data_IF_436639999829
#
_entry.id   IF_436639999829
#
_cell.length_a   1.000
_cell.length_b   1.000
_cell.length_c   1.000
_cell.angle_alpha   90.00
_cell.angle_beta   90.00
_cell.angle_gamma   90.00
#
_symmetry.space_group_name_H-M   'P 1'
#
loop_
_entity.id
_entity.type
_entity.pdbx_description
1 polymer ?
#
# COMPACT_ATOMS: atom_id res chain seq x y z
N UNK A 1 -8.59 11.24 15.82
CA UNK A 1 -7.62 11.07 16.80
C UNK A 1 -7.40 11.39 17.85
N UNK A 2 -7.58 13.30 17.82
CA UNK A 2 -7.76 14.34 18.81
C UNK A 2 -8.68 14.17 20.02
N UNK A 3 -10.02 13.84 19.34
CA UNK A 3 -11.01 12.84 20.39
C UNK A 3 -10.32 12.11 21.64
N UNK A 4 -9.69 11.13 20.92
CA UNK A 4 -9.35 10.09 21.90
C UNK A 4 -7.84 10.50 22.85
N UNK A 5 -7.06 11.19 22.40
CA UNK A 5 -6.02 11.79 23.15
C UNK A 5 -6.21 12.76 24.18
N UNK A 6 -7.50 13.96 23.51
CA UNK A 6 -8.04 14.82 24.70
C UNK A 6 -8.07 14.56 25.88
N UNK A 7 -8.63 13.15 26.61
CA UNK A 7 -8.61 12.90 28.39
C UNK A 7 -7.45 12.68 28.42
N UNK A 8 -6.30 12.50 27.91
CA UNK A 8 -5.07 11.41 28.36
C UNK A 8 -3.60 12.84 28.41
N UNK A 9 -2.82 12.28 28.56
CA UNK A 9 -1.36 13.01 28.85
C UNK A 9 -0.59 12.66 27.38
N UNK A 10 -1.03 12.07 26.66
CA UNK A 10 -0.42 11.94 25.04
C UNK A 10 -0.22 12.49 24.60
N UNK A 11 0.75 12.78 24.01
CA UNK A 11 1.20 13.73 22.89
C UNK A 11 0.76 13.19 21.70
N UNK A 12 0.02 13.73 20.49
CA UNK A 12 -0.54 13.40 19.25
C UNK A 12 0.78 13.71 18.36
N UNK A 13 1.26 12.43 17.90
CA UNK A 13 3.05 12.99 16.96
C UNK A 13 2.11 12.41 15.70
N UNK A 14 1.83 13.73 14.29
CA UNK A 14 1.56 13.14 13.00
C UNK A 14 2.61 13.24 12.05
N UNK A 15 3.49 12.49 11.68
CA UNK A 15 4.41 12.99 10.78
C UNK A 15 4.17 13.26 9.86
N UNK A 16 3.32 12.52 9.05
CA UNK A 16 2.73 12.79 7.49
C UNK A 16 1.43 13.77 7.39
N UNK A 17 0.82 14.08 8.63
CA UNK A 17 0.39 15.57 9.01
C UNK A 17 0.59 16.42 7.51
N UNK A 18 -0.36 17.01 6.75
CA UNK A 18 -0.05 18.14 5.53
C UNK A 18 0.73 18.23 4.26
N UNK A 19 1.82 16.72 4.63
CA UNK A 19 2.73 16.97 3.62
C UNK A 19 2.08 16.56 2.55
N UNK A 20 3.18 17.00 1.30
CA UNK A 20 2.87 16.72 -0.22
C UNK A 20 2.94 14.98 -0.38
N UNK A 21 1.81 14.64 -1.05
CA UNK A 21 2.04 13.14 -1.61
C UNK A 21 2.62 12.85 -2.29
N UNK A 22 3.57 13.46 -3.50
CA UNK A 22 4.02 13.29 -4.03
C UNK A 22 5.63 12.91 -3.43
N UNK A 23 5.71 13.64 -2.44
CA UNK A 23 7.13 13.22 -1.62
C UNK A 23 7.01 12.47 -0.86
N UNK A 24 5.88 12.16 -0.33
CA UNK A 24 5.53 10.70 0.04
C UNK A 24 6.17 9.32 -0.36
N UNK A 25 5.65 9.21 -1.80
CA UNK A 25 5.79 8.29 -2.84
C UNK A 25 7.10 8.36 -3.07
N UNK A 26 8.02 9.72 -3.32
CA UNK A 26 9.46 9.60 -3.64
C UNK A 26 10.21 8.90 -2.33
N UNK A 27 9.72 9.57 -1.06
CA UNK A 27 10.27 8.58 0.24
C UNK A 27 10.49 7.71 0.17
N UNK A 28 9.13 6.32 -0.69
CA UNK A 28 9.04 4.94 -0.36
C UNK A 28 9.80 4.69 -1.41
N UNK A 29 10.04 5.16 -2.70
CA UNK A 29 11.01 4.65 -3.22
C UNK A 29 12.22 5.12 -2.98
N UNK A 30 12.87 6.17 -2.64
CA UNK A 30 14.37 6.60 -2.31
C UNK A 30 14.60 5.80 -1.05
N UNK A 31 13.85 5.13 0.20
CA UNK A 31 14.12 4.28 1.28
C UNK A 31 13.56 3.13 1.23
N UNK A 32 13.61 2.61 -0.19
CA UNK A 32 13.78 1.18 -0.64
C UNK A 32 12.68 0.54 -0.09
N UNK A 33 11.69 1.03 0.34
CA UNK A 33 10.48 0.14 0.82
C UNK A 33 10.37 -0.38 -0.06
N UNK A 34 9.73 -1.96 0.58
CA UNK A 34 9.08 -3.32 -0.56
C UNK A 34 7.83 -3.18 -0.02
N UNK A 35 6.53 -2.31 -0.91
CA UNK A 35 5.69 -1.91 -0.38
C UNK A 35 4.37 -3.09 -1.45
N UNK A 36 3.73 -3.87 -1.02
CA UNK A 36 3.25 -4.68 -1.87
C UNK A 36 1.74 -4.04 -2.50
N UNK A 37 1.07 -3.83 -2.93
CA UNK A 37 -0.48 -3.11 -3.32
C UNK A 37 -0.86 -4.36 -2.95
N UNK A 38 -2.00 -4.37 -2.23
CA UNK A 38 -2.82 -5.45 -0.79
C UNK A 38 -4.21 -5.84 -1.86
N UNK A 39 -4.72 -4.47 -1.98
CA UNK A 39 -6.37 -3.89 -2.11
C UNK A 39 -6.51 -3.02 -3.23
N UNK A 40 -7.34 -3.32 -4.18
CA UNK A 40 -7.63 -2.11 -4.88
C UNK A 40 -9.15 -1.76 -5.07
N UNK A 41 -9.73 -0.99 -4.67
CA UNK A 41 -11.31 -0.56 -5.21
C UNK A 41 -11.45 -0.10 -6.45
N UNK A 42 -12.35 -1.25 -7.22
CA UNK A 42 -12.60 -1.48 -8.20
C UNK A 42 -13.94 -0.01 -8.64
N UNK A 43 -14.00 0.23 -7.93
CA UNK A 43 -14.79 1.76 -8.10
C UNK A 43 -14.47 2.85 -8.26
N UNK A 44 -13.02 2.58 -8.14
CA UNK A 44 -12.28 3.61 -8.47
C UNK A 44 -11.29 3.44 -9.24
N UNK A 45 -10.95 2.37 -9.67
CA UNK A 45 -9.74 1.70 -10.95
C UNK A 45 -10.38 1.10 -11.94
N UNK A 46 -10.06 0.67 -13.00
CA UNK A 46 -10.30 -0.34 -13.84
C UNK A 46 -9.64 -1.50 -13.77
N UNK A 47 -10.39 -2.52 -13.71
CA UNK A 47 -10.18 -3.81 -13.28
C UNK A 47 -8.79 -4.18 -13.94
N UNK A 48 -8.70 -4.07 -14.64
CA UNK A 48 -7.24 -4.28 -15.77
C UNK A 48 -6.06 -3.67 -14.88
N UNK A 49 -6.01 -2.57 -14.47
CA UNK A 49 -5.52 -1.77 -14.14
C UNK A 49 -4.93 -2.28 -12.54
N UNK A 50 -6.25 -2.90 -11.97
CA UNK A 50 -6.34 -3.50 -10.28
C UNK A 50 -5.27 -5.07 -10.47
N UNK A 51 -5.67 -5.86 -11.52
CA UNK A 51 -5.09 -6.68 -11.65
C UNK A 51 -3.40 -6.97 -11.87
N UNK A 52 -2.93 -5.23 -12.32
CA UNK A 52 -1.61 -5.35 -12.80
C UNK A 52 -1.02 -5.11 -11.15
N UNK A 53 -1.74 -4.40 -10.11
CA UNK A 53 -1.40 -4.19 -9.19
C UNK A 53 -1.38 -5.08 -7.95
N UNK A 54 -2.30 -5.34 -7.51
CA UNK A 54 -3.01 -6.04 -6.69
C UNK A 54 -1.71 -7.32 -6.72
N UNK A 55 -0.75 -7.69 -5.75
CA UNK A 55 0.20 -8.79 -5.54
C UNK A 55 1.31 -8.43 -5.89
N UNK A 56 1.77 -7.13 -6.99
CA UNK A 56 2.83 -6.80 -6.99
C UNK A 56 3.32 -5.59 -6.26
N UNK A 57 4.93 -5.62 -6.16
CA UNK A 57 5.55 -4.36 -5.57
C UNK A 57 5.32 -3.31 -6.32
N UNK A 58 4.94 -2.26 -5.06
CA UNK A 58 4.44 -0.85 -5.68
C UNK A 58 6.34 -0.49 -6.32
N UNK A 59 6.41 -0.24 -8.02
CA UNK A 59 7.41 0.14 -8.54
C UNK A 59 7.12 1.69 -8.79
N UNK A 60 8.37 2.29 -9.30
CA UNK A 60 7.86 3.87 -10.39
C UNK A 60 7.50 3.44 -11.88
N UNK A 61 7.93 2.01 -12.10
CA UNK A 61 7.31 1.90 -13.39
C UNK A 61 5.41 1.76 -13.08
N UNK A 62 4.88 0.58 -12.09
CA UNK A 62 3.48 0.62 -11.71
C UNK A 62 3.25 1.80 -11.31
N UNK A 63 3.89 2.95 -10.77
CA UNK A 63 3.12 4.19 -10.16
C UNK A 63 3.02 5.18 -11.84
N UNK A 64 4.16 5.41 -11.91
CA UNK A 64 3.59 6.23 -13.30
C UNK A 64 2.86 5.77 -14.85
N UNK A 65 3.26 4.37 -15.05
CA UNK A 65 2.31 3.71 -15.57
C UNK A 65 1.36 3.54 -15.98
N UNK A 66 0.69 2.86 -14.53
CA UNK A 66 -0.84 2.29 -14.04
C UNK A 66 -1.29 3.36 -13.29
N UNK A 67 -0.52 3.66 -11.84
CA UNK A 67 -1.55 4.21 -11.12
C UNK A 67 -1.61 5.70 -11.82
N UNK A 68 -0.61 6.61 -12.35
CA UNK A 68 -1.06 8.18 -12.69
C UNK A 68 -1.78 8.01 -13.88
N UNK A 69 -2.08 6.63 -14.61
CA UNK A 69 -3.14 6.42 -15.39
C UNK A 69 -4.70 6.16 -15.35
N UNK A 70 -4.91 6.49 -14.36
CA UNK A 70 -6.36 6.38 -13.32
C UNK A 70 -6.58 7.56 -13.15
N UNK A 71 -7.93 8.11 -12.68
CA UNK A 71 -8.07 9.50 -12.40
C UNK A 71 -8.69 9.08 -11.22
N UNK A 72 -7.27 8.92 -10.08
CA UNK A 72 -7.36 8.69 -8.57
C UNK A 72 -5.95 9.65 -7.77
N UNK A 73 -6.29 9.72 -6.76
CA UNK A 73 -5.21 10.44 -6.09
C UNK A 73 -4.05 8.87 -5.70
N UNK A 74 -2.84 8.99 -6.57
CA UNK A 74 -1.58 8.39 -6.33
C UNK A 74 -1.14 7.73 -5.20
N UNK A 75 -1.17 8.12 -4.08
CA UNK A 75 -1.16 7.77 -2.60
C UNK A 75 -2.24 6.97 -2.16
N UNK A 76 -3.57 6.67 -2.80
CA UNK A 76 -4.52 6.11 -2.04
C UNK A 76 -5.32 6.88 -1.20
N UNK A 77 -4.95 7.80 -0.80
CA UNK A 77 -5.52 8.90 0.37
C UNK A 77 -6.89 8.67 -0.06
N UNK A 78 -7.88 8.58 -0.94
CA UNK A 78 -8.99 8.32 -0.89
C UNK A 78 -9.87 7.10 -0.99
N UNK A 79 -8.92 5.85 -0.21
CA UNK A 79 -9.27 4.27 -0.40
C UNK A 79 -9.34 3.65 -1.46
N UNK A 80 -8.54 3.75 -3.03
CA UNK A 80 -8.37 3.72 -4.09
C UNK A 80 -7.75 2.28 -4.35
N UNK A 81 -6.93 2.14 -3.31
CA UNK A 81 -6.11 0.90 -3.05
C UNK A 81 -5.37 0.98 -1.21
N UNK A 82 -5.03 -0.17 -1.14
CA UNK A 82 -4.42 -0.32 0.21
C UNK A 82 -2.95 -1.17 -0.19
N UNK A 83 -1.99 -0.98 0.50
CA UNK A 83 -0.78 -1.16 0.48
C UNK A 83 -0.44 -2.44 1.62
N UNK A 84 0.36 -3.26 1.64
CA UNK A 84 1.51 -4.10 2.59
C UNK A 84 2.89 -4.04 2.79
N UNK A 85 3.51 -3.78 3.86
CA UNK A 85 4.54 -3.36 4.08
C UNK A 85 5.34 -4.48 3.87
N UNK A 86 6.05 -5.13 3.09
CA UNK A 86 6.78 -6.63 3.03
C UNK A 86 8.59 -6.52 3.65
N UNK A 87 8.93 -4.95 3.25
CA UNK A 87 10.26 -4.98 3.49
C UNK A 87 10.25 -3.00 4.02
N UNK A 88 11.29 -2.83 4.72
CA UNK A 88 11.55 -1.71 5.23
C UNK A 88 12.76 -1.64 6.07
N UNK A 89 13.96 -0.39 5.80
CA UNK A 89 15.16 -0.33 6.54
C UNK A 89 15.00 -0.44 7.86
N UNK A 90 14.18 -0.51 8.78
CA UNK A 90 13.86 -0.75 10.15
C UNK A 90 13.47 -2.39 10.60
N UNK A 91 12.87 -2.77 9.36
CA UNK A 91 12.77 -4.32 9.68
C UNK A 91 13.88 -4.88 10.00
N UNK A 92 13.83 -6.21 11.13
CA UNK A 92 15.23 -7.04 11.27
C UNK A 92 15.17 -7.82 10.12
N UNK A 93 14.26 -8.73 9.81
CA UNK A 93 13.64 -9.45 8.83
C UNK A 93 12.69 -9.27 7.83
N UNK A 94 12.75 -9.78 6.23
CA UNK A 94 11.56 -9.10 5.09
C UNK A 94 10.32 -10.21 5.39
N UNK A 95 9.58 -9.94 4.94
CA UNK A 95 7.95 -11.05 4.54
C UNK A 95 8.52 -11.50 3.70
N UNK A 96 8.41 -12.36 3.17
CA UNK A 96 8.28 -13.31 1.82
C UNK A 96 7.85 -14.10 1.39
N UNK A 97 5.97 -13.65 0.58
CA UNK A 97 4.66 -14.20 0.53
C UNK A 97 5.28 -15.56 -0.47
N UNK A 98 5.03 -16.95 0.18
CA UNK A 98 5.53 -18.08 -0.46
C UNK A 98 4.11 -18.49 -1.50
N UNK A 99 2.87 -18.16 -1.21
CA UNK A 99 1.45 -18.54 -1.65
C UNK A 99 0.60 -17.69 -1.65
N UNK A 100 0.01 -16.88 -2.96
CA UNK A 100 -1.15 -16.24 -2.47
C UNK A 100 -1.64 -15.76 -3.49
N UNK A 101 -3.40 -15.21 -3.80
CA UNK A 101 -3.91 -14.88 -4.84
C UNK A 101 -4.69 -14.02 -5.06
N UNK A 102 -4.57 -13.63 -6.36
CA UNK A 102 -5.78 -12.51 -6.52
C UNK A 102 -7.19 -12.95 -6.37
N UNK A 103 -8.44 -12.19 -5.38
CA UNK A 103 -9.91 -12.54 -4.85
C UNK A 103 -10.52 -11.39 -5.38
N UNK A 104 -11.24 -11.39 -6.03
CA UNK A 104 -12.53 -10.51 -5.57
C UNK A 104 -13.57 -10.17 -4.82
N UNK A 105 -14.04 -9.40 -3.63
CA UNK A 105 -14.97 -9.45 -3.12
C UNK A 105 -16.26 -9.87 -3.09
N UNK A 106 -17.08 -10.26 -2.44
CA UNK A 106 -18.47 -10.68 -2.71
C UNK A 106 -18.92 -10.22 -3.34
N UNK A 107 -19.40 -8.65 -2.99
CA UNK A 107 -19.71 -7.33 -4.01
C UNK A 107 -19.07 -6.78 -5.18
N UNK A 108 -18.04 -7.68 -5.77
CA UNK A 108 -17.45 -7.04 -6.96
C UNK A 108 -16.79 -6.07 -6.58
N UNK A 109 -16.72 -5.13 -5.07
CA UNK A 109 -16.26 -3.95 -5.07
C UNK A 109 -14.67 -3.49 -5.06
N UNK A 110 -14.32 -4.81 -4.45
CA UNK A 110 -12.60 -5.08 -4.02
C UNK A 110 -12.05 -6.08 -4.95
N UNK A 111 -10.62 -6.21 -5.76
CA UNK A 111 -9.74 -6.74 -6.09
C UNK A 111 -8.47 -6.88 -4.80
N UNK A 112 -8.34 -7.69 -4.07
CA UNK A 112 -7.43 -8.05 -3.22
C UNK A 112 -6.47 -9.48 -3.62
N UNK A 113 -5.43 -9.22 -2.91
CA UNK A 113 -4.59 -10.29 -2.68
C UNK A 113 -4.27 -11.53 -1.24
N UNK A 114 -5.06 -12.25 -1.55
CA UNK A 114 -5.01 -13.23 -0.46
C UNK A 114 -3.95 -13.96 -0.19
N UNK A 115 -3.56 -13.20 0.62
CA UNK A 115 -1.79 -14.28 1.35
C UNK A 115 -2.34 -15.24 2.13
N UNK A 116 -2.12 -17.02 1.38
CA UNK A 116 -1.92 -18.06 1.59
C UNK A 116 -0.99 -18.16 2.66
N UNK A 117 0.01 -18.23 2.33
CA UNK A 117 0.99 -18.67 3.02
C UNK A 117 2.43 -17.25 2.87
N UNK A 118 3.47 -17.23 4.25
CA UNK A 118 4.55 -16.35 3.90
C UNK A 118 5.37 -16.76 5.41
N UNK A 119 6.70 -16.02 5.02
CA UNK A 119 7.85 -16.68 5.85
C UNK A 119 8.80 -15.38 6.22
N UNK A 120 9.02 -14.89 7.48
CA UNK A 120 10.62 -13.94 7.39
C UNK A 120 11.79 -14.91 7.27
N UNK A 121 12.45 -14.13 6.25
CA UNK A 121 13.66 -14.41 6.02
C UNK A 121 14.63 -13.23 6.43
N UNK A 122 16.06 -13.62 6.66
CA UNK A 122 16.78 -12.22 7.22
C UNK A 122 17.43 -11.34 5.57
N UNK A 123 17.17 -10.37 6.52
CA UNK A 123 18.04 -9.46 5.50
C UNK A 123 19.47 -9.61 4.45
N UNK A 124 19.31 -9.42 3.28
CA UNK A 124 20.64 -9.63 2.39
C UNK A 124 21.26 -8.37 2.43
#
# INVERSE_FOLDING_TARGET
MDRVVESTDIELVRPLWERERTELIEEIFKFEFEVLISCVNLENMKEDAARKLVGNILTRDLYENVILKQDVDGCGEMGEYHSMVLNAPLFKKRIVIKKGKQTISEDGKFLYFEVQECELVDKT
#
